data_IF_712681561298
#
_entry.id   IF_712681561298
#
_cell.length_a   1.000
_cell.length_b   1.000
_cell.length_c   1.000
_cell.angle_alpha   90.00
_cell.angle_beta   90.00
_cell.angle_gamma   90.00
#
_symmetry.space_group_name_H-M   'P 1'
#
loop_
_entity.id
_entity.type
_entity.pdbx_description
1 polymer ?
#
# COMPACT_ATOMS: atom_id res chain seq x y z
N UNK A 1 -17.94 -5.07 10.70
CA UNK A 1 -18.68 -4.05 9.52
C UNK A 1 -19.92 -3.67 10.13
N UNK A 2 -20.52 -3.89 11.01
CA UNK A 2 -21.61 -3.38 11.66
C UNK A 2 -21.64 -2.30 12.20
N UNK A 3 -22.39 -1.33 10.78
CA UNK A 3 -22.43 0.24 12.39
C UNK A 3 -21.59 1.46 11.00
N UNK A 4 -20.48 0.72 9.67
CA UNK A 4 -20.32 1.82 8.91
C UNK A 4 -21.36 2.24 8.16
N UNK A 5 -21.17 3.49 7.62
CA UNK A 5 -21.74 3.66 6.57
C UNK A 5 -21.02 4.32 5.47
N UNK A 6 -21.17 3.16 4.55
CA UNK A 6 -20.48 3.13 3.14
C UNK A 6 -20.66 3.75 2.20
N UNK A 7 -19.64 4.10 1.03
CA UNK A 7 -20.14 4.06 -0.16
C UNK A 7 -19.57 3.61 -1.03
N UNK A 8 -20.08 3.65 -2.09
CA UNK A 8 -19.47 2.55 -3.50
C UNK A 8 -18.86 3.32 -4.81
N UNK A 9 -17.64 3.07 -4.85
CA UNK A 9 -16.71 3.89 -6.03
C UNK A 9 -16.13 3.28 -7.15
N UNK A 10 -16.86 3.26 -7.80
CA UNK A 10 -15.97 2.77 -8.89
C UNK A 10 -15.11 3.29 -9.86
N UNK A 11 -13.88 2.18 -9.80
CA UNK A 11 -12.55 2.93 -10.45
C UNK A 11 -12.22 2.43 -11.36
N UNK A 12 -11.89 2.88 -12.98
CA UNK A 12 -11.26 2.24 -13.97
C UNK A 12 -10.05 1.43 -13.77
N UNK A 13 -9.19 0.49 -13.85
CA UNK A 13 -8.11 0.25 -14.07
C UNK A 13 -7.76 -0.85 -14.87
N UNK A 14 -6.80 -0.44 -15.75
CA UNK A 14 -6.08 -1.64 -16.78
C UNK A 14 -6.95 -2.34 -17.76
N UNK A 15 -8.23 -0.92 -18.21
CA UNK A 15 -9.88 -1.23 -18.46
C UNK A 15 -10.62 -2.16 -18.23
N UNK A 16 -10.37 -2.53 -16.85
CA UNK A 16 -12.01 -3.21 -16.10
C UNK A 16 -12.59 -2.13 -14.73
N UNK A 17 -13.33 -2.19 -14.94
CA UNK A 17 -14.02 -1.21 -13.33
C UNK A 17 -13.98 -2.20 -12.08
N UNK A 18 -13.47 -1.62 -11.33
CA UNK A 18 -13.04 -1.71 -9.99
C UNK A 18 -14.01 -1.43 -9.29
N UNK A 19 -15.00 -2.04 -8.05
CA UNK A 19 -15.91 -1.46 -7.02
C UNK A 19 -15.04 -1.38 -5.49
N UNK A 20 -15.02 -0.08 -5.40
CA UNK A 20 -14.25 0.30 -3.82
C UNK A 20 -15.40 0.53 -3.23
N UNK A 21 -15.08 0.24 -1.93
CA UNK A 21 -16.10 0.60 -0.57
C UNK A 21 -15.29 0.96 0.19
N UNK A 22 -15.93 2.25 0.83
CA UNK A 22 -15.18 2.82 1.84
C UNK A 22 -16.41 3.75 2.43
N UNK A 23 -15.87 4.23 3.68
CA UNK A 23 -16.55 5.05 4.12
C UNK A 23 -16.52 6.54 3.88
N UNK A 24 -18.03 6.47 3.79
CA UNK A 24 -18.87 8.07 3.56
C UNK A 24 -17.71 9.24 4.42
N UNK A 25 -17.69 9.26 5.35
CA UNK A 25 -17.67 10.01 5.98
C UNK A 25 -16.07 9.26 7.21
N UNK A 26 -14.46 9.38 6.80
CA UNK A 26 -13.47 9.16 7.85
C UNK A 26 -13.61 9.70 8.84
N UNK A 27 -14.07 10.94 9.27
CA UNK A 27 -13.86 11.84 10.08
C UNK A 27 -14.84 11.37 11.14
N UNK A 28 -16.07 10.65 11.01
CA UNK A 28 -16.87 10.38 11.87
C UNK A 28 -16.37 8.95 12.75
N UNK A 29 -15.19 8.42 11.99
CA UNK A 29 -14.30 7.24 12.49
C UNK A 29 -13.41 7.45 13.86
N UNK A 30 -13.15 8.75 13.67
CA UNK A 30 -12.23 9.19 14.66
C UNK A 30 -12.92 9.62 16.51
N UNK A 31 -12.70 8.40 16.83
CA UNK A 31 -13.13 8.30 18.53
C UNK A 31 -12.01 9.69 19.25
N UNK A 32 -12.17 10.02 20.87
CA UNK A 32 -11.75 10.53 21.81
C UNK A 32 -10.28 10.18 22.15
N UNK A 33 -10.31 8.97 21.95
CA UNK A 33 -9.06 8.38 22.20
C UNK A 33 -7.88 8.11 20.91
N UNK A 34 -8.49 8.03 19.81
CA UNK A 34 -7.22 8.43 18.45
C UNK A 34 -7.02 9.66 18.76
N UNK A 35 -7.49 10.63 19.07
CA UNK A 35 -6.71 12.02 19.39
C UNK A 35 -5.49 11.68 19.95
N UNK A 36 -5.48 10.98 21.00
CA UNK A 36 -4.07 10.93 22.23
C UNK A 36 -3.26 10.10 21.40
N UNK A 37 -3.61 9.57 20.41
CA UNK A 37 -2.40 8.61 19.67
C UNK A 37 -2.95 8.94 18.14
N UNK A 38 -1.80 9.47 17.24
CA UNK A 38 -2.21 10.04 15.84
C UNK A 38 -2.21 8.47 15.06
N UNK A 39 -1.54 7.34 15.82
CA UNK A 39 -1.31 5.98 15.20
C UNK A 39 -2.81 5.79 14.90
N UNK A 40 -3.73 5.97 15.25
CA UNK A 40 -5.28 5.30 15.57
C UNK A 40 -5.78 6.17 14.76
N UNK A 41 -5.53 7.15 13.78
CA UNK A 41 -6.95 7.87 13.05
C UNK A 41 -6.92 7.48 11.93
N UNK A 42 -7.89 7.00 11.15
CA UNK A 42 -8.74 6.34 10.63
C UNK A 42 -8.20 6.91 8.92
N UNK A 43 -6.48 7.16 8.62
CA UNK A 43 -6.09 7.22 7.22
C UNK A 43 -6.47 5.93 6.72
N UNK A 44 -6.58 4.68 7.26
CA UNK A 44 -6.94 3.49 6.58
C UNK A 44 -7.71 3.68 5.70
N UNK A 45 -9.24 4.42 5.56
CA UNK A 45 -10.07 4.54 5.54
C UNK A 45 -10.83 5.63 4.23
N UNK A 46 -9.42 6.02 3.69
CA UNK A 46 -9.38 7.06 2.07
C UNK A 46 -8.85 6.90 1.13
N UNK A 47 -9.47 7.42 0.02
CA UNK A 47 -8.90 6.95 -1.34
C UNK A 47 -7.77 7.72 -1.79
N UNK A 48 -6.60 7.80 -1.23
CA UNK A 48 -5.54 8.44 -1.30
C UNK A 48 -5.06 8.41 -2.61
N UNK A 49 -4.55 9.77 -3.39
CA UNK A 49 -4.00 9.67 -4.82
C UNK A 49 -3.00 8.80 -5.26
N UNK A 50 -1.83 9.29 -3.79
CA UNK A 50 -0.82 7.63 -4.55
C UNK A 50 -1.36 6.59 -4.46
N UNK A 51 -2.59 5.88 -3.61
CA UNK A 51 -2.92 4.41 -3.85
C UNK A 51 -4.06 4.76 -5.06
N UNK A 52 -4.46 5.70 -5.61
CA UNK A 52 -4.38 5.38 -7.17
C UNK A 52 -3.64 5.58 -8.23
N UNK A 53 -2.52 6.05 -8.02
CA UNK A 53 -1.15 6.26 -8.88
C UNK A 53 -0.47 5.22 -8.93
N UNK A 54 -0.08 4.85 -8.13
CA UNK A 54 0.29 3.05 -7.76
C UNK A 54 -0.74 1.83 -8.65
N UNK A 55 -1.71 2.06 -8.16
CA UNK A 55 -3.11 0.91 -9.03
C UNK A 55 -3.07 1.28 -10.36
N UNK A 56 -2.78 2.27 -10.78
CA UNK A 56 -2.97 2.67 -12.20
C UNK A 56 -1.54 2.42 -12.81
N UNK A 57 -0.41 1.86 -12.31
CA UNK A 57 0.75 1.84 -12.74
C UNK A 57 0.95 0.04 -12.51
N UNK A 58 0.31 -0.39 -11.28
CA UNK A 58 0.26 -1.80 -11.21
C UNK A 58 -0.51 -2.61 -12.41
N UNK A 59 -1.96 -2.26 -12.51
CA UNK A 59 -3.06 -2.37 -13.26
C UNK A 59 -2.88 -2.85 -14.97
N UNK A 60 -1.53 -1.90 -15.15
CA UNK A 60 -0.81 -2.39 -16.73
C UNK A 60 -0.29 -2.72 -16.98
N UNK A 61 0.59 -3.72 -15.67
CA UNK A 61 1.32 -4.99 -15.60
C UNK A 61 1.06 -6.45 -16.09
N UNK A 62 1.80 -7.22 -16.43
CA UNK A 62 1.25 -8.48 -16.06
C UNK A 62 2.51 -9.25 -15.37
N UNK A 63 1.64 -9.45 -14.26
CA UNK A 63 2.41 -10.28 -12.96
C UNK A 63 2.97 -11.62 -13.31
N UNK A 64 1.79 -12.50 -13.68
CA UNK A 64 2.48 -13.44 -14.17
C UNK A 64 2.58 -14.47 -12.98
N UNK A 65 1.49 -14.17 -11.95
CA UNK A 65 1.34 -15.27 -10.54
C UNK A 65 3.10 -14.96 -9.57
N UNK A 66 3.44 -13.36 -10.09
CA UNK A 66 4.74 -12.67 -8.84
C UNK A 66 3.94 -12.76 -7.64
N UNK A 67 4.75 -13.13 -6.69
CA UNK A 67 4.12 -13.28 -5.71
C UNK A 67 4.73 -11.58 -4.76
N UNK A 68 3.30 -10.94 -4.88
CA UNK A 68 3.34 -9.64 -4.24
C UNK A 68 2.94 -9.06 -2.76
N UNK A 69 3.47 -8.17 -2.24
CA UNK A 69 3.35 -7.73 -1.14
C UNK A 69 2.72 -6.37 -1.22
N UNK A 70 1.83 -5.94 -0.92
CA UNK A 70 1.81 -4.52 -0.02
C UNK A 70 1.19 -4.20 1.38
N UNK A 71 2.11 -3.20 1.80
CA UNK A 71 2.43 -2.63 3.37
C UNK A 71 1.53 -1.28 3.12
N UNK A 72 0.95 -1.46 4.02
CA UNK A 72 -0.68 -0.46 4.63
C UNK A 72 -1.27 0.05 3.40
N UNK A 73 -2.07 -1.42 3.43
CA UNK A 73 -3.07 -1.47 2.43
C UNK A 73 -3.82 -0.40 2.16
N UNK A 74 -4.61 -0.04 3.51
CA UNK A 74 -5.57 0.70 3.40
C UNK A 74 -6.58 -0.16 2.75
N UNK A 75 -7.61 0.94 2.14
CA UNK A 75 -8.57 0.18 0.95
C UNK A 75 -8.10 -0.45 -0.13
N UNK A 76 -6.77 -0.77 -0.51
CA UNK A 76 -6.07 -1.99 -0.73
C UNK A 76 -6.25 -2.06 -2.54
N UNK A 77 -6.25 -0.63 -2.86
CA UNK A 77 -6.63 -0.49 -4.49
C UNK A 77 -5.12 -0.94 -5.07
N UNK A 78 -4.12 -0.59 -4.49
CA UNK A 78 -2.91 -1.19 -5.25
C UNK A 78 -2.77 -2.98 -5.43
N UNK A 79 -3.20 -3.24 -4.36
CA UNK A 79 -3.58 -4.98 -3.94
C UNK A 79 -4.53 -5.31 -5.25
N UNK A 80 -5.97 -4.88 -5.42
CA UNK A 80 -6.68 -4.97 -6.15
C UNK A 80 -6.18 -5.18 -7.47
N UNK A 81 -5.44 -3.84 -7.67
CA UNK A 81 -4.70 -3.65 -8.87
C UNK A 81 -3.86 -5.33 -9.36
N UNK A 82 -3.35 -5.29 -8.40
CA UNK A 82 -1.75 -6.39 -8.54
C UNK A 82 -2.64 -7.96 -8.52
N UNK A 83 -3.71 -8.38 -8.21
CA UNK A 83 -4.70 -9.57 -8.54
C UNK A 83 -5.19 -9.58 -9.64
N UNK A 84 -5.91 -8.20 -9.83
CA UNK A 84 -6.19 -8.05 -11.59
C UNK A 84 -5.33 -8.32 -12.58
N UNK A 85 -3.98 -7.95 -12.29
CA UNK A 85 -3.01 -8.06 -12.87
C UNK A 85 -2.41 -9.11 -13.26
N UNK A 86 -2.84 -10.59 -12.32
CA UNK A 86 -2.51 -11.67 -12.09
C UNK A 86 -1.34 -12.41 -10.49
N UNK A 87 -1.36 -11.03 -10.26
CA UNK A 87 -0.10 -11.03 -9.05
C UNK A 87 -0.96 -12.50 -8.62
N UNK A 88 -0.21 -12.77 -7.65
CA UNK A 88 -0.21 -13.96 -6.44
C UNK A 88 -0.35 -12.96 -5.09
N UNK A 89 -0.84 -12.16 -4.42
CA UNK A 89 -0.97 -11.14 -3.66
C UNK A 89 -1.19 -11.33 -2.09
N UNK A 90 -0.58 -10.70 -1.39
CA UNK A 90 -0.65 -10.78 -0.13
C UNK A 90 -0.72 -8.47 0.67
N UNK A 91 -2.12 -8.54 0.96
CA UNK A 91 -2.25 -7.21 1.68
C UNK A 91 -2.07 -7.32 2.47
N UNK A 92 -1.20 -6.12 3.40
CA UNK A 92 -1.36 -5.63 4.91
C UNK A 92 -1.27 -4.81 5.21
N UNK A 93 -2.41 -4.54 6.57
CA UNK A 93 -2.27 -3.32 7.27
C UNK A 93 -2.09 -3.66 8.58
N UNK A 94 -2.02 -2.70 9.43
CA UNK A 94 -2.10 -2.73 11.13
C UNK A 94 -3.56 -2.83 11.46
N UNK A 95 -4.31 -1.94 11.12
CA UNK A 95 -5.86 -1.69 11.12
C UNK A 95 -6.67 -2.52 10.98
N UNK A 96 -7.04 -3.35 11.82
CA UNK A 96 -8.31 -4.85 11.41
C UNK A 96 -9.21 -4.11 10.90
N UNK A 97 -9.66 -2.82 10.55
CA UNK A 97 -10.91 -2.42 9.90
C UNK A 97 -10.35 -2.53 8.49
N UNK A 98 -9.28 -1.64 8.17
CA UNK A 98 -8.84 -1.85 6.50
C UNK A 98 -8.68 -3.55 6.38
N UNK A 99 -8.52 -4.27 7.12
CA UNK A 99 -8.62 -5.67 6.41
C UNK A 99 -9.78 -6.50 6.13
N UNK A 100 -10.70 -5.76 7.18
CA UNK A 100 -12.61 -6.41 7.35
C UNK A 100 -12.93 -5.52 5.79
N UNK A 101 -12.74 -4.75 5.39
CA UNK A 101 -13.01 -3.64 4.06
C UNK A 101 -12.72 -4.55 3.15
N UNK A 102 -11.31 -4.70 2.79
CA UNK A 102 -10.65 -4.87 1.64
C UNK A 102 -11.06 -6.17 1.57
N UNK A 103 -11.13 -6.89 2.33
CA UNK A 103 -11.54 -8.44 1.66
C UNK A 103 -12.87 -8.07 1.48
N UNK A 104 -13.84 -7.66 2.02
CA UNK A 104 -14.97 -7.39 1.20
C UNK A 104 -15.07 -6.64 0.18
N UNK A 105 -14.46 -5.30 -0.22
CA UNK A 105 -13.68 -4.89 -1.42
C UNK A 105 -13.09 -6.08 -2.59
N UNK A 106 -12.36 -7.07 -2.49
CA UNK A 106 -11.62 -8.14 -2.68
C UNK A 106 -13.12 -8.72 -3.11
N UNK A 107 -13.66 -9.38 -2.42
CA UNK A 107 -14.98 -10.39 -2.88
C UNK A 107 -16.20 -9.67 -3.89
N UNK A 108 -16.36 -8.35 -3.55
CA UNK A 108 -16.80 -7.92 -4.72
C UNK A 108 -16.84 -7.29 -6.47
N UNK A 109 -14.96 -7.86 -6.40
CA UNK A 109 -14.61 -7.54 -7.41
C UNK A 109 -14.29 -8.95 -7.94
N UNK A 110 -14.69 -10.05 -7.32
CA UNK A 110 -14.38 -11.33 -7.65
C UNK A 110 -12.67 -11.98 -8.05
N UNK A 111 -12.24 -10.87 -6.75
CA UNK A 111 -10.49 -11.42 -6.64
C UNK A 111 -10.16 -12.17 -5.49
N UNK A 112 -9.18 -13.13 -5.83
CA UNK A 112 -8.60 -13.82 -4.76
C UNK A 112 -7.07 -13.25 -4.91
N UNK A 113 -7.16 -12.74 -3.13
CA UNK A 113 -5.99 -12.22 -2.43
C UNK A 113 -5.95 -12.49 -1.25
N UNK A 114 -4.44 -12.70 -0.28
CA UNK A 114 -4.60 -12.76 1.25
C UNK A 114 -4.29 -11.50 1.32
N UNK A 115 -5.15 -10.99 2.71
CA UNK A 115 -5.56 -10.16 3.48
C UNK A 115 -5.12 -10.61 5.07
N UNK A 116 -4.29 -9.82 5.50
CA UNK A 116 -3.89 -9.98 6.45
C UNK A 116 -3.39 -8.83 7.73
N UNK A 117 -3.54 -8.79 8.91
CA UNK A 117 -2.72 -8.00 9.86
C UNK A 117 -1.53 -8.21 10.01
N UNK A 118 -0.58 -6.91 9.84
CA UNK A 118 0.91 -6.82 10.27
C UNK A 118 1.22 -5.58 10.56
N UNK A 119 2.30 -5.51 11.82
CA UNK A 119 2.93 -4.72 12.75
C UNK A 119 4.60 -4.98 11.90
N UNK A 120 4.83 -3.70 11.45
CA UNK A 120 6.16 -3.46 11.18
C UNK A 120 7.06 -3.37 11.75
N UNK A 121 6.97 -3.21 13.12
CA UNK A 121 7.56 -3.13 14.24
C UNK A 121 7.90 -4.94 14.71
N UNK A 122 6.85 -5.67 14.62
CA UNK A 122 7.23 -6.96 14.80
C UNK A 122 6.76 -7.81 13.08
N UNK A 123 7.75 -7.65 12.16
CA UNK A 123 7.85 -8.08 11.08
C UNK A 123 7.98 -9.58 10.69
N UNK A 124 8.05 -10.62 11.57
CA UNK A 124 8.52 -12.06 11.79
C UNK A 124 7.70 -12.86 10.68
N UNK A 125 6.33 -12.59 10.26
CA UNK A 125 5.83 -13.53 9.71
C UNK A 125 5.55 -12.91 7.79
N UNK A 126 6.25 -11.77 7.91
CA UNK A 126 6.43 -10.89 6.00
C UNK A 126 7.77 -11.61 6.03
N UNK A 127 8.97 -11.49 7.01
CA UNK A 127 10.44 -11.83 6.86
C UNK A 127 10.43 -13.41 6.38
N UNK A 128 9.24 -14.41 7.09
CA UNK A 128 9.25 -16.11 6.91
C UNK A 128 8.66 -15.99 5.48
N UNK A 129 7.91 -15.49 4.91
CA UNK A 129 7.90 -15.39 3.52
C UNK A 129 8.58 -14.80 2.39
N UNK A 130 9.32 -13.66 3.13
CA UNK A 130 10.33 -13.28 2.07
C UNK A 130 11.11 -14.22 1.44
N UNK A 131 11.66 -13.86 0.01
CA UNK A 131 11.79 -12.47 -0.69
C UNK A 131 10.42 -12.49 -1.51
N UNK A 132 9.88 -11.52 -1.33
CA UNK A 132 8.62 -11.14 -2.61
C UNK A 132 9.28 -10.45 -3.65
N UNK A 133 8.91 -11.02 -4.66
CA UNK A 133 8.92 -10.59 -6.16
C UNK A 133 8.67 -8.73 -6.45
N UNK A 134 7.29 -8.58 -5.54
CA UNK A 134 7.03 -7.36 -5.98
C UNK A 134 6.24 -6.93 -4.40
N UNK A 135 6.99 -5.62 -3.81
CA UNK A 135 6.97 -4.94 -2.36
C UNK A 135 6.05 -4.05 -3.38
N UNK A 136 4.51 -3.29 -2.89
CA UNK A 136 3.93 -2.08 -2.81
C UNK A 136 3.94 -1.03 -1.75
N UNK A 137 3.76 0.03 -1.45
CA UNK A 137 3.68 0.43 -0.80
C UNK A 137 2.83 2.29 -1.36
N UNK A 138 2.01 3.43 -0.87
CA UNK A 138 0.99 3.92 -0.97
C UNK A 138 1.24 5.21 0.28
N UNK A 139 1.79 5.93 0.18
CA UNK A 139 1.32 7.09 1.33
C UNK A 139 1.66 6.65 2.09
N UNK A 140 3.04 5.69 2.62
CA UNK A 140 3.19 4.74 4.17
C UNK A 140 4.54 6.27 4.35
N UNK A 141 4.67 7.29 4.25
CA UNK A 141 5.90 8.09 4.78
C UNK A 141 4.88 9.30 5.10
N UNK A 142 3.64 9.15 5.71
CA UNK A 142 3.07 10.11 6.20
C UNK A 142 3.55 10.60 7.93
N UNK A 143 4.26 9.51 8.74
CA UNK A 143 4.96 9.70 9.84
C UNK A 143 6.69 9.44 9.48
N UNK A 144 7.08 10.10 10.46
CA UNK A 144 8.87 10.24 10.34
C UNK A 144 8.82 8.76 11.23
N UNK A 145 8.19 7.82 11.99
CA UNK A 145 8.30 6.74 12.40
C UNK A 145 8.41 5.62 11.38
N UNK A 146 7.22 5.50 10.58
CA UNK A 146 7.26 5.11 9.27
C UNK A 146 8.15 4.66 8.64
N UNK A 147 8.87 5.92 8.46
CA UNK A 147 10.13 5.70 7.57
C UNK A 147 11.55 5.10 7.99
N UNK A 148 11.33 5.33 10.09
CA UNK A 148 12.62 4.58 10.50
C UNK A 148 11.94 2.91 10.70
N UNK A 149 10.56 2.61 10.54
CA UNK A 149 10.22 1.14 10.59
C UNK A 149 10.94 0.89 9.06
N UNK A 150 10.44 1.24 8.14
CA UNK A 150 10.39 0.59 6.66
C UNK A 150 11.65 0.57 5.97
N UNK A 151 12.41 1.90 6.59
CA UNK A 151 14.06 1.64 6.31
C UNK A 151 14.87 0.36 6.23
N UNK A 152 14.95 -0.26 7.59
CA UNK A 152 15.66 -1.52 7.63
C UNK A 152 14.78 -2.47 7.23
N UNK A 153 13.38 -2.90 7.40
CA UNK A 153 12.84 -3.91 6.72
C UNK A 153 12.69 -4.21 5.05
N UNK A 154 12.40 -2.91 4.22
CA UNK A 154 12.67 -3.00 3.19
C UNK A 154 13.45 -3.81 2.54
N UNK A 155 14.83 -3.89 2.57
CA UNK A 155 15.94 -4.60 2.11
C UNK A 155 16.04 -6.15 2.24
N UNK A 156 14.97 -6.44 3.73
CA UNK A 156 15.26 -8.00 4.16
C UNK A 156 13.36 -8.80 3.35
N UNK A 157 12.80 -7.52 2.67
CA UNK A 157 11.81 -8.35 2.09
C UNK A 157 11.77 -8.52 0.45
N UNK A 158 12.57 -8.39 0.09
CA UNK A 158 13.33 -8.16 -1.46
C UNK A 158 14.54 -9.40 -1.53
N UNK A 159 14.64 -9.86 -2.86
CA UNK A 159 15.67 -10.65 -3.07
C UNK A 159 16.12 -9.57 -4.58
N UNK A 160 17.46 -10.67 -5.21
CA UNK A 160 18.14 -10.08 -5.81
C UNK A 160 17.76 -9.37 -7.23
N UNK A 161 16.33 -9.93 -7.57
CA UNK A 161 15.27 -9.60 -8.42
C UNK A 161 14.08 -8.89 -8.89
N UNK A 162 13.84 -8.44 -7.36
CA UNK A 162 12.64 -8.09 -6.81
C UNK A 162 12.33 -6.34 -7.22
N UNK A 163 11.48 -6.24 -6.94
CA UNK A 163 11.09 -4.40 -6.91
C UNK A 163 10.09 -4.17 -6.04
N UNK A 164 10.74 -2.77 -5.24
CA UNK A 164 9.61 -2.24 -4.55
C UNK A 164 8.99 -1.41 -5.48
N UNK A 165 8.09 -0.83 -5.42
CA UNK A 165 7.50 0.47 -5.58
C UNK A 165 6.42 1.17 -4.78
N UNK A 166 6.89 2.36 -4.45
CA UNK A 166 6.35 3.41 -3.04
C UNK A 166 5.51 4.30 -4.21
N UNK A 167 5.04 4.98 -3.85
CA UNK A 167 4.11 5.79 -3.95
C UNK A 167 3.97 7.09 -2.99
N UNK A 168 4.21 8.19 -3.22
CA UNK A 168 4.26 9.10 -1.94
C UNK A 168 3.95 10.43 -3.07
N UNK A 169 3.06 11.48 -2.29
CA UNK A 169 2.46 12.94 -2.85
C UNK A 169 3.71 13.79 -2.57
N UNK A 170 4.76 13.34 -1.55
CA UNK A 170 6.04 14.30 -1.40
C UNK A 170 5.90 14.98 -0.20
N UNK A 171 5.59 14.12 0.87
CA UNK A 171 5.57 14.16 2.62
C UNK A 171 6.68 14.45 3.17
N UNK A 172 6.41 15.45 4.07
CA UNK A 172 8.34 15.38 5.00
C UNK A 172 9.21 14.73 4.85
N UNK A 173 8.94 13.59 5.27
CA UNK A 173 9.44 12.23 5.50
C UNK A 173 10.14 11.24 4.07
N UNK A 174 9.48 11.58 3.26
CA UNK A 174 10.01 11.03 1.85
C UNK A 174 11.25 11.58 1.37
N UNK A 175 11.69 12.37 0.85
CA UNK A 175 12.79 12.89 0.65
C UNK A 175 14.14 12.28 1.54
N UNK A 176 14.40 12.87 2.48
CA UNK A 176 15.05 12.00 3.73
C UNK A 176 15.28 10.14 3.60
N UNK A 177 13.98 9.74 3.23
CA UNK A 177 14.09 8.53 3.39
C UNK A 177 14.52 7.92 2.31
N UNK A 178 14.25 8.56 1.03
CA UNK A 178 14.95 7.92 -0.58
C UNK A 178 16.18 8.31 -0.07
N UNK A 179 16.80 9.36 0.37
CA UNK A 179 18.09 9.27 0.32
C UNK A 179 18.89 8.63 1.19
N UNK A 180 18.07 8.38 2.38
CA UNK A 180 19.21 6.80 2.96
C UNK A 180 19.26 5.90 2.29
N UNK A 181 17.48 4.93 1.63
CA UNK A 181 17.77 3.99 1.05
C UNK A 181 18.41 4.30 -0.05
N UNK A 182 19.11 5.12 -0.72
CA UNK A 182 19.70 4.82 -1.91
C UNK A 182 21.47 4.24 -1.76
N UNK A 183 21.37 4.27 -0.36
CA UNK A 183 22.64 3.49 0.44
C UNK A 183 22.45 1.83 -0.19
N UNK A 184 21.44 1.06 0.26
CA UNK A 184 20.98 0.08 -0.34
C UNK A 184 20.49 -0.66 -1.73
N UNK A 185 19.64 0.60 -2.34
CA UNK A 185 19.18 0.60 -3.54
C UNK A 185 18.89 1.53 -4.84
N UNK A 186 19.16 0.92 -6.08
CA UNK A 186 19.18 2.00 -7.03
C UNK A 186 17.40 2.36 -7.12
N UNK A 187 17.42 3.56 -7.10
CA UNK A 187 16.07 4.24 -6.80
C UNK A 187 15.79 4.97 -8.27
N UNK A 188 14.66 4.78 -9.34
CA UNK A 188 14.43 5.44 -10.08
C UNK A 188 13.08 5.89 -9.99
N UNK A 189 12.63 7.63 -10.19
CA UNK A 189 11.45 7.88 -9.79
C UNK A 189 10.27 8.43 -10.64
N UNK A 190 9.30 8.33 -11.17
CA UNK A 190 8.52 8.83 -12.35
C UNK A 190 7.46 10.01 -11.57
N UNK A 191 7.55 10.76 -12.22
CA UNK A 191 5.86 11.84 -12.33
C UNK A 191 5.24 11.09 -12.76
N UNK A 192 3.99 11.61 -11.74
CA UNK A 192 2.67 11.32 -11.56
C UNK A 192 1.89 12.54 -11.43
N UNK A 193 0.75 13.31 -12.09
CA UNK A 193 0.01 14.23 -12.44
C UNK A 193 -1.35 14.04 -10.93
N UNK A 194 -0.78 13.04 -9.91
CA UNK A 194 -2.06 12.64 -8.92
C UNK A 194 -1.31 13.13 -7.93
N UNK A 195 0.23 13.22 -8.00
CA UNK A 195 1.40 13.50 -7.08
C UNK A 195 2.78 14.76 -7.60
N UNK A 196 1.76 15.89 -7.85
CA UNK A 196 2.78 16.87 -8.14
C UNK A 196 4.03 17.53 -6.86
N UNK A 197 3.90 16.91 -6.38
CA UNK A 197 5.22 16.98 -5.27
C UNK A 197 6.18 16.20 -4.74
N UNK A 198 5.37 14.66 -5.60
CA UNK A 198 5.77 13.42 -4.88
C UNK A 198 6.25 12.97 -6.13
N UNK A 199 5.88 11.57 -6.47
CA UNK A 199 5.77 10.16 -7.73
C UNK A 199 5.89 9.05 -7.01
N UNK A 200 6.01 8.21 -8.44
CA UNK A 200 6.34 6.65 -7.94
C UNK A 200 7.53 6.66 -8.30
N UNK A 201 7.86 6.23 -6.98
CA UNK A 201 9.74 5.34 -7.07
C UNK A 201 9.71 3.94 -6.75
N UNK A 202 10.55 3.53 -8.03
CA UNK A 202 10.89 1.94 -8.32
C UNK A 202 12.27 1.88 -7.33
N UNK A 203 12.38 1.31 -6.74
CA UNK A 203 13.45 0.60 -6.09
C UNK A 203 13.92 -1.21 -6.16
N UNK A 204 15.32 -1.12 -6.45
CA UNK A 204 15.48 -2.99 -6.46
C UNK A 204 17.17 -2.44 -5.73
N UNK A 205 17.46 -4.06 -4.93
CA UNK A 205 18.25 -3.65 -4.29
C UNK A 205 19.66 -4.24 -5.16
N UNK A 206 20.93 -3.43 -4.85
CA UNK A 206 21.87 -2.64 -5.06
C UNK A 206 22.66 -4.00 -5.30
N UNK A 207 23.19 -5.12 -6.18
CA UNK A 207 23.73 -6.18 -6.44
C UNK A 207 25.33 -6.14 -5.79
#
# INVERSE_FOLDING_TARGET
MDGLDLVEETIVLGGRDLVVRRPRDSEALIDEHAFEHEEFLPYWAELWPSGVALARRVAVRALHGARTLELGCGLGLPSLAAALAGGRVVATDWSPQAIELLRANAEANELALGVERADWAQPGALLERAPWDLVLGADLLYERRNAELLLPLLPRLLGPRSELWLADPGRPPAAPFLEAAAGAFDISSAEDALLPQGGVHRLRLRG
#
